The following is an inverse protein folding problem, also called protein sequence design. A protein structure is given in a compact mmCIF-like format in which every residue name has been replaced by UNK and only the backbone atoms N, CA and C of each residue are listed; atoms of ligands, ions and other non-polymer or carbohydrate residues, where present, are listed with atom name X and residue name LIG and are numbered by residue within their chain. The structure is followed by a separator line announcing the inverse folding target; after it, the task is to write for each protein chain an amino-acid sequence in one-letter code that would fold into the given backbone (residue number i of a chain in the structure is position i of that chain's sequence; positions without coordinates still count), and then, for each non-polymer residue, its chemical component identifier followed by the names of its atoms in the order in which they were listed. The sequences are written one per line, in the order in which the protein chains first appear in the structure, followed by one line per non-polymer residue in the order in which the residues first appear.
data_IF_370122459692
#
_entry.id   IF_370122459692
#
_cell.length_a   1.000
_cell.length_b   1.000
_cell.length_c   1.000
_cell.angle_alpha   90.00
_cell.angle_beta   90.00
_cell.angle_gamma   90.00
#
_symmetry.space_group_name_H-M   'P 1'
#
loop_
_entity.id
_entity.type
_entity.pdbx_description
1 polymer ?
#
# COMPACT_ATOMS: atom_id res chain seq x y z
N UNK A 1 -8.99 6.82 -20.27
CA UNK A 1 -9.66 5.85 -19.27
C UNK A 1 -8.94 4.82 -19.08
N UNK A 2 -8.19 4.76 -17.99
CA UNK A 2 -6.84 3.62 -17.84
C UNK A 2 -7.47 2.24 -17.59
N UNK A 3 -7.54 1.46 -18.52
CA UNK A 3 -7.88 -0.06 -18.38
C UNK A 3 -8.06 -0.66 -16.95
N UNK A 4 -7.00 -0.45 -15.95
CA UNK A 4 -7.22 -1.25 -14.39
C UNK A 4 -8.39 -0.92 -13.81
N UNK A 5 -8.47 0.89 -14.08
CA UNK A 5 -9.92 1.24 -13.51
C UNK A 5 -11.17 0.57 -14.20
N UNK A 6 -11.33 0.10 -15.19
CA UNK A 6 -12.17 -0.84 -15.50
C UNK A 6 -12.42 -2.06 -14.95
N UNK A 7 -11.29 -2.57 -14.99
CA UNK A 7 -11.14 -3.81 -14.82
C UNK A 7 -11.30 -4.29 -13.20
N UNK A 8 -11.11 -3.08 -12.44
CA UNK A 8 -11.07 -3.65 -10.98
C UNK A 8 -12.03 -1.72 -10.11
N UNK A 9 -13.15 -1.66 -10.74
CA UNK A 9 -13.83 -0.60 -10.28
C UNK A 9 -14.56 -0.63 -9.16
N UNK A 10 -14.90 -2.11 -8.56
CA UNK A 10 -15.35 -1.86 -7.20
C UNK A 10 -14.31 -1.56 -6.37
N UNK A 11 -13.20 -1.28 -6.54
CA UNK A 11 -12.05 -1.08 -5.64
C UNK A 11 -12.16 0.35 -5.15
N UNK A 12 -12.53 1.20 -6.38
CA UNK A 12 -12.74 2.80 -6.47
C UNK A 12 -13.92 3.06 -6.06
N UNK A 13 -14.76 2.54 -5.94
CA UNK A 13 -16.29 2.64 -5.85
C UNK A 13 -16.59 2.28 -4.13
N UNK A 14 -16.14 1.40 -3.66
CA UNK A 14 -15.83 0.91 -2.52
C UNK A 14 -15.56 2.43 -1.25
N UNK A 15 -15.26 3.25 -1.50
CA UNK A 15 -14.77 4.20 -0.98
C UNK A 15 -15.91 5.46 -0.87
N UNK A 16 -16.51 5.25 -1.55
CA UNK A 16 -18.07 6.03 -2.26
C UNK A 16 -18.93 5.55 -1.61
N UNK A 17 -18.95 4.51 -1.19
CA UNK A 17 -20.23 3.77 -0.15
C UNK A 17 -20.14 4.35 1.29
N UNK A 18 -21.01 4.05 1.55
CA UNK A 18 -21.40 4.14 3.07
C UNK A 18 -21.54 3.37 3.95
N UNK A 19 -21.42 3.82 5.73
CA UNK A 19 -20.33 3.01 6.37
C UNK A 19 -21.08 0.88 6.81
N UNK A 20 -22.27 1.00 6.22
CA UNK A 20 -22.85 -0.30 6.39
C UNK A 20 -22.53 -1.16 5.36
N UNK A 21 -22.92 -0.56 3.68
CA UNK A 21 -22.28 -0.49 2.61
C UNK A 21 -21.24 -1.31 2.43
N UNK A 22 -19.80 -0.72 3.23
CA UNK A 22 -18.86 -1.07 3.10
C UNK A 22 -18.58 -1.84 4.00
N UNK A 23 -19.50 -1.98 4.91
CA UNK A 23 -19.17 -3.30 5.76
C UNK A 23 -18.91 -4.80 4.83
N UNK A 24 -20.72 -4.70 4.46
CA UNK A 24 -21.12 -5.78 3.50
C UNK A 24 -20.39 -6.25 1.80
N UNK A 25 -20.11 -5.43 1.89
CA UNK A 25 -18.70 -5.25 0.55
C UNK A 25 -17.50 -5.70 0.66
N UNK A 26 -16.87 -5.82 1.91
CA UNK A 26 -15.17 -5.51 2.84
C UNK A 26 -14.66 -6.96 2.10
N UNK A 27 -15.05 -8.16 2.67
CA UNK A 27 -14.58 -9.59 2.02
C UNK A 27 -14.70 -9.58 0.11
N UNK A 28 -15.74 -9.49 -0.36
CA UNK A 28 -15.84 -8.83 -1.78
C UNK A 28 -14.51 -8.11 -2.22
N UNK A 29 -14.30 -7.06 -1.46
CA UNK A 29 -12.97 -6.26 -2.00
C UNK A 29 -11.63 -7.02 -1.55
N UNK A 30 -11.83 -7.17 -0.19
CA UNK A 30 -10.55 -8.54 -0.19
C UNK A 30 -10.05 -9.02 -1.02
N UNK A 31 -11.35 -9.97 -1.74
CA UNK A 31 -10.60 -10.45 -2.75
C UNK A 31 -10.57 -10.33 -4.09
N UNK A 32 -10.78 -8.79 -4.41
CA UNK A 32 -10.40 -7.70 -5.58
C UNK A 32 -9.38 -7.73 -5.75
N UNK A 33 -8.72 -6.84 -4.65
CA UNK A 33 -7.26 -6.57 -4.06
C UNK A 33 -5.84 -7.65 -4.10
N UNK A 34 -6.37 -8.75 -3.78
CA UNK A 34 -5.61 -10.13 -3.76
C UNK A 34 -5.76 -10.59 -5.57
N UNK A 35 -6.39 -10.38 -6.27
CA UNK A 35 -6.03 -10.58 -7.32
C UNK A 35 -5.77 -9.22 -8.57
N UNK A 36 -5.93 -8.50 -7.84
CA UNK A 36 -5.28 -6.50 -8.32
C UNK A 36 -3.63 -6.76 -8.02
N UNK A 37 -3.01 -7.48 -6.91
CA UNK A 37 -1.89 -7.56 -6.53
C UNK A 37 -1.20 -8.63 -7.55
N UNK A 38 -2.05 -9.49 -8.09
CA UNK A 38 -0.62 -10.63 -9.13
C UNK A 38 -1.12 -10.09 -10.21
N UNK A 39 -1.88 -9.16 -10.41
CA UNK A 39 -1.17 -8.23 -11.78
C UNK A 39 -0.66 -7.33 -12.07
N UNK A 40 -0.75 -6.35 -10.57
CA UNK A 40 0.38 -5.82 -9.90
C UNK A 40 1.84 -6.00 -10.38
N UNK A 41 2.34 -7.23 -10.05
CA UNK A 41 2.92 -7.92 -10.08
C UNK A 41 3.27 -8.68 -11.73
N UNK A 42 2.89 -9.12 -12.07
CA UNK A 42 2.77 -9.22 -13.42
C UNK A 42 3.58 -8.12 -14.45
N UNK A 43 2.67 -6.86 -14.11
CA UNK A 43 2.62 -5.87 -14.95
C UNK A 43 3.83 -5.15 -14.89
N UNK A 44 5.02 -5.16 -12.85
CA UNK A 44 5.95 -4.88 -12.51
C UNK A 44 7.02 -5.45 -13.31
N UNK A 45 6.76 -6.81 -13.66
CA UNK A 45 7.92 -8.18 -14.22
C UNK A 45 7.48 -8.07 -15.51
N UNK A 46 7.04 -7.75 -16.19
CA UNK A 46 6.80 -8.29 -17.68
C UNK A 46 5.55 -7.14 -18.53
N UNK A 47 5.24 -6.00 -17.93
CA UNK A 47 4.87 -5.40 -18.69
C UNK A 47 5.63 -4.41 -19.47
N UNK A 48 4.40 -3.50 -20.70
CA UNK A 48 5.59 -2.41 -21.38
C UNK A 48 5.18 -1.32 -20.67
N UNK A 49 6.26 -0.03 -20.90
CA UNK A 49 6.63 0.91 -20.72
C UNK A 49 5.05 1.73 -20.33
N UNK A 50 3.90 1.58 -21.50
CA UNK A 50 2.51 2.21 -21.55
C UNK A 50 2.18 1.76 -20.26
N UNK A 51 1.97 0.19 -20.26
CA UNK A 51 1.05 -0.58 -19.02
C UNK A 51 1.67 -0.02 -17.60
N UNK A 52 3.15 -0.13 -17.19
CA UNK A 52 3.48 0.55 -16.53
C UNK A 52 3.42 1.92 -15.82
N UNK A 53 3.02 3.00 -17.04
CA UNK A 53 2.42 4.21 -16.62
C UNK A 53 1.14 4.15 -16.40
N UNK A 54 0.27 3.09 -17.16
CA UNK A 54 -1.39 3.07 -16.27
C UNK A 54 -1.07 2.28 -14.90
N UNK A 55 -0.51 1.71 -14.50
CA UNK A 55 0.07 1.10 -13.31
C UNK A 55 0.18 2.26 -12.25
N UNK A 56 1.50 3.12 -12.57
CA UNK A 56 1.67 4.22 -11.77
C UNK A 56 0.51 5.01 -11.48
N UNK A 57 -0.26 5.94 -12.57
CA UNK A 57 -1.27 6.77 -12.10
C UNK A 57 -2.70 5.87 -11.30
N UNK A 58 -2.83 4.74 -11.67
CA UNK A 58 -3.72 3.73 -11.21
C UNK A 58 -3.30 4.03 -9.27
N UNK A 59 -1.91 3.56 -9.03
CA UNK A 59 -1.60 3.41 -7.70
C UNK A 59 -1.56 4.76 -6.92
N UNK A 60 -0.94 5.59 -7.75
CA UNK A 60 -1.16 7.33 -7.38
C UNK A 60 -3.12 7.63 -6.74
N UNK A 61 -3.68 6.98 -7.17
CA UNK A 61 -5.12 7.58 -7.78
C UNK A 61 -5.95 7.27 -5.89
N UNK A 62 -5.50 5.73 -6.00
CA UNK A 62 -5.67 5.03 -4.95
C UNK A 62 -5.13 5.18 -3.57
N UNK A 63 -3.84 5.92 -3.70
CA UNK A 63 -2.93 6.56 -2.47
C UNK A 63 -3.61 7.39 -2.43
N UNK A 64 -4.24 8.56 -3.09
CA UNK A 64 -5.16 9.84 -2.55
C UNK A 64 -6.29 9.28 -2.06
N UNK A 65 -6.83 8.40 -2.87
CA UNK A 65 -8.13 7.99 -1.96
C UNK A 65 -7.88 7.42 -0.57
N UNK A 66 -7.01 6.74 -0.54
CA UNK A 66 -6.52 5.72 1.08
C UNK A 66 -6.41 7.03 1.81
N UNK A 67 -5.43 7.74 1.78
CA UNK A 67 -4.97 9.58 2.39
C UNK A 67 -6.26 9.80 2.52
N UNK A 68 -7.04 10.37 2.13
CA UNK A 68 -8.44 11.13 2.40
C UNK A 68 -8.94 10.35 3.21
N UNK A 69 -9.20 9.46 3.24
CA UNK A 69 -10.45 8.50 4.05
C UNK A 69 -9.80 8.38 5.07
N UNK A 70 -8.29 8.23 5.26
CA UNK A 70 -7.15 8.17 6.26
C UNK A 70 -7.95 9.39 7.14
N UNK A 71 -7.38 10.57 6.85
CA UNK A 71 -7.86 11.86 7.00
C UNK A 71 -9.46 12.47 7.82
N UNK A 72 -9.80 11.77 7.17
CA UNK A 72 -11.44 11.88 7.58
C UNK A 72 -11.74 11.09 8.44
N UNK A 73 -11.10 9.78 9.09
CA UNK A 73 -11.27 8.88 9.92
C UNK A 73 -10.71 9.69 11.66
N UNK A 74 -9.50 10.34 11.01
CA UNK A 74 -8.70 10.86 11.86
C UNK A 74 -9.76 12.46 12.93
N UNK A 75 -10.47 12.58 11.78
CA UNK A 75 -10.90 13.93 11.99
C UNK A 75 -11.84 13.29 12.65
N UNK A 76 -12.79 12.47 12.40
CA UNK A 76 -13.76 11.96 13.10
C UNK A 76 -13.48 11.08 14.60
N UNK A 77 -12.51 10.82 14.85
CA UNK A 77 -11.90 10.43 16.00
C UNK A 77 -11.39 11.12 16.98
N UNK A 78 -11.06 12.29 16.47
CA UNK A 78 -10.62 13.70 16.76
C UNK A 78 -8.96 13.53 17.88
N UNK A 79 -8.68 12.50 16.47
CA UNK A 79 -6.85 11.84 17.29
C UNK A 79 -6.07 12.50 16.20
N UNK A 80 -4.68 12.72 16.30
CA UNK A 80 -3.71 12.53 15.49
C UNK A 80 -3.20 11.39 14.71
N UNK A 81 -2.73 11.44 13.65
CA UNK A 81 -1.59 10.51 13.50
C UNK A 81 -0.86 9.82 14.40
N UNK A 82 0.04 10.52 15.38
CA UNK A 82 1.00 10.77 15.74
C UNK A 82 0.72 10.00 17.38
N UNK A 83 -0.31 10.45 17.94
CA UNK A 83 -1.32 10.46 19.14
C UNK A 83 -2.10 8.67 18.63
N UNK A 84 -2.49 8.54 17.67
CA UNK A 84 -3.07 6.85 17.27
C UNK A 84 -1.64 5.84 17.03
N UNK A 85 -0.08 6.42 16.56
CA UNK A 85 0.57 5.69 16.66
C UNK A 85 1.19 5.44 17.67
N UNK A 86 1.38 6.14 18.65
CA UNK A 86 2.03 6.11 20.33
C UNK A 86 0.69 5.02 20.90
N UNK A 87 -0.69 5.19 20.75
CA UNK A 87 -1.51 4.10 21.06
C UNK A 87 -1.45 3.04 20.91
N UNK A 88 -1.06 2.70 19.62
CA UNK A 88 -0.94 1.34 18.96
C UNK A 88 0.64 0.69 19.31
N UNK A 89 1.81 1.32 19.87
CA UNK A 89 2.63 1.02 20.37
C UNK A 89 2.62 0.77 21.67
N UNK A 90 1.85 1.33 22.44
CA UNK A 90 2.15 0.94 24.27
C UNK A 90 1.00 -0.28 24.47
N UNK A 91 2.03 -0.68 24.89
CA UNK A 91 1.16 -2.91 25.29
C UNK A 91 -0.05 -2.22 26.34
N UNK A 92 0.25 -1.36 27.17
CA UNK A 92 -1.00 -1.06 28.17
C UNK A 92 -2.06 -0.74 27.95
N UNK A 93 -2.37 -0.39 26.23
CA UNK A 93 -3.83 -0.13 25.67
C UNK A 93 -4.35 -1.85 25.45
N UNK A 94 -3.82 -2.63 25.31
CA UNK A 94 -4.31 -4.08 24.93
C UNK A 94 -4.18 -4.85 25.98
N UNK A 95 -4.80 -5.90 26.09
CA UNK A 95 -4.88 -7.10 26.38
C UNK A 95 -3.57 -7.97 25.99
N UNK A 96 -3.36 -8.84 26.89
CA UNK A 96 -2.32 -9.56 26.43
C UNK A 96 -2.05 -10.31 25.29
N UNK A 97 -3.30 -10.48 25.00
CA UNK A 97 -3.64 -11.67 24.19
C UNK A 97 -3.69 -10.93 22.58
N UNK A 98 -4.39 -9.48 22.75
CA UNK A 98 -4.32 -8.88 21.75
C UNK A 98 -3.63 -8.27 21.34
N UNK A 99 -2.27 -7.51 22.41
CA UNK A 99 -1.05 -7.54 21.94
C UNK A 99 -0.18 -8.84 21.45
N UNK A 100 -0.29 -9.33 21.68
CA UNK A 100 0.67 -10.34 21.27
C UNK A 100 0.29 -11.06 19.70
N UNK A 101 -1.20 -11.07 18.76
CA UNK A 101 -1.74 -10.94 18.05
C UNK A 101 -1.24 -10.06 17.06
N UNK A 102 -1.12 -8.76 17.65
CA UNK A 102 -0.81 -7.30 17.04
C UNK A 102 0.59 -7.89 16.91
N UNK A 103 1.48 -7.82 17.41
CA UNK A 103 2.97 -8.36 17.16
C UNK A 103 3.15 -9.19 16.38
N UNK A 104 2.12 -10.21 16.19
CA UNK A 104 2.37 -11.52 15.40
C UNK A 104 2.61 -10.87 14.40
N UNK A 105 1.13 -10.14 14.09
CA UNK A 105 0.46 -10.04 12.77
C UNK A 105 1.83 -9.01 12.18
N UNK A 106 1.94 -7.63 12.84
CA UNK A 106 3.09 -6.98 12.19
C UNK A 106 3.90 -7.41 12.13
N UNK A 107 4.28 -9.05 12.66
CA UNK A 107 5.96 -9.92 12.05
C UNK A 107 5.68 -10.38 10.66
N UNK A 108 4.39 -10.99 10.43
CA UNK A 108 3.81 -11.37 9.33
C UNK A 108 4.30 -10.46 8.41
N UNK A 109 3.50 -9.16 8.39
CA UNK A 109 3.45 -8.09 7.22
C UNK A 109 4.82 -8.00 6.81
N UNK A 110 5.90 -7.78 7.70
CA UNK A 110 7.64 -7.81 7.85
C UNK A 110 7.95 -8.60 6.95
N UNK A 111 7.81 -9.99 7.08
CA UNK A 111 8.20 -10.66 5.90
C UNK A 111 7.38 -10.56 5.08
N UNK A 112 6.40 -10.73 4.68
CA UNK A 112 5.61 -11.43 3.59
C UNK A 112 5.20 -10.02 2.35
N UNK A 113 5.19 -8.78 2.98
CA UNK A 113 5.24 -7.30 2.31
C UNK A 113 6.79 -6.81 2.02
N UNK A 114 7.40 -7.23 2.92
CA UNK A 114 8.94 -6.65 2.20
C UNK A 114 9.66 -7.89 2.59
N UNK A 115 9.65 -8.73 1.44
CA UNK A 115 10.91 -10.05 0.98
C UNK A 115 12.12 -8.94 0.96
N UNK A 116 12.80 -9.55 1.55
CA UNK A 116 14.11 -8.82 1.81
C UNK A 116 14.19 -8.13 0.84
N UNK A 117 14.02 -6.62 0.72
CA UNK A 117 15.11 -5.66 -0.05
C UNK A 117 16.37 -6.05 0.11
N UNK A 118 16.78 -6.55 -0.73
CA UNK A 118 18.58 -6.88 -0.17
C UNK A 118 19.10 -5.66 0.16
N UNK A 119 19.81 -6.05 1.52
CA UNK A 119 20.79 -4.87 1.86
C UNK A 119 22.05 -4.53 0.60
N UNK A 120 21.39 -3.63 -0.19
CA UNK A 120 22.39 -3.07 -0.77
C UNK A 120 23.72 -2.94 -0.14
N UNK A 121 24.67 -4.32 -0.11
CA UNK A 121 25.87 -3.77 0.29
C UNK A 121 26.74 -2.66 -0.75
N UNK A 122 27.01 -1.87 0.08
CA UNK A 122 27.62 -1.13 -0.54
C UNK A 122 28.35 -0.70 -1.67
N UNK A 123 28.19 -1.36 -2.70
CA UNK A 123 28.92 -1.59 -4.00
C UNK A 123 29.66 -0.04 -4.05
N UNK A 124 30.65 -0.28 -3.64
CA UNK A 124 31.93 0.90 -3.81
C UNK A 124 32.38 1.11 -5.04
N UNK A 125 31.59 2.02 -5.78
CA UNK A 125 31.45 2.43 -7.32
C UNK A 125 33.06 3.19 -7.04
N UNK A 126 33.47 1.85 -7.76
CA UNK A 126 34.82 2.59 -8.43
C UNK A 126 34.65 3.73 -9.63
N UNK A 127 34.99 4.88 -9.34
CA UNK A 127 34.89 6.10 -10.33
C UNK A 127 35.53 5.61 -11.41
N UNK A 128 34.34 5.47 -12.68
CA UNK A 128 34.70 5.02 -13.92
C UNK A 128 34.65 6.41 -14.25
N UNK A 129 36.04 6.94 -14.65
CA UNK A 129 36.14 8.18 -15.34
C UNK A 129 35.46 8.26 -16.74
N UNK A 130 34.21 8.55 -17.14
CA UNK A 130 33.78 9.11 -18.38
C UNK A 130 33.84 10.35 -18.55
N UNK A 131 35.03 10.89 -19.33
CA UNK A 131 35.05 11.98 -20.28
C UNK A 131 33.38 12.34 -20.79
N UNK A 132 32.72 13.01 -20.62
CA UNK A 132 31.60 13.95 -21.14
C UNK A 132 32.37 14.41 -23.14
N UNK A 133 32.14 13.93 -24.22
CA UNK A 133 32.59 14.53 -25.19
C UNK A 133 31.84 15.33 -25.57
N UNK A 134 32.05 16.98 -25.86
CA UNK A 134 31.42 18.02 -25.97
C UNK A 134 32.09 17.86 -27.66
N UNK A 135 30.79 17.84 -28.60
CA UNK A 135 30.07 18.31 -29.67
C UNK A 135 28.66 18.80 -29.68
#
# INVERSE_FOLDING_TARGET
MLKLKQEFPEIFDFFELDDEARVGKFEEILSQIARFSEKIQDRILNGTEEENGELQDFLKDMQEKVENEKAKVFEKVGVSEEQFKEFLNDKNNFSEEDWASMQEMKGYLKETVMPNVPKINKIKRKKSKTKWIQS
#
